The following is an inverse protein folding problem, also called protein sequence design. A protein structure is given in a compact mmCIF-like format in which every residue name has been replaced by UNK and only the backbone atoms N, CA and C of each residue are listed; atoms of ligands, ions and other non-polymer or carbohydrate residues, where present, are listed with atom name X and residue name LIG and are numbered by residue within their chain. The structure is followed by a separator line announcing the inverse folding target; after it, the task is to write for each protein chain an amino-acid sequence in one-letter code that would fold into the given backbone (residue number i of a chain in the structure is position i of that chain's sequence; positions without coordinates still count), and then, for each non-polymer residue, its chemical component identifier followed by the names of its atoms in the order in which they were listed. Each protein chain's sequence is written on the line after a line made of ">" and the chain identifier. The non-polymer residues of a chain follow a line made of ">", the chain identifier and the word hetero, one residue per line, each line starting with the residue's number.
data_IF_595996450221
#
_entry.id   IF_595996450221
#
_cell.length_a   1.000
_cell.length_b   1.000
_cell.length_c   1.000
_cell.angle_alpha   90.00
_cell.angle_beta   90.00
_cell.angle_gamma   90.00
#
_symmetry.space_group_name_H-M   'P 1'
#
loop_
_entity.id
_entity.type
_entity.pdbx_description
1 polymer ?
#
# COMPACT_ATOMS: atom_id res chain seq x y z
N UNK A 1 11.44 5.69 76.32
CA UNK A 1 10.21 6.51 76.32
C UNK A 1 10.39 8.04 76.21
N UNK A 2 10.05 8.56 75.05
CA UNK A 2 10.23 10.07 75.30
C UNK A 2 9.35 10.65 75.45
N UNK A 3 9.38 11.43 76.79
CA UNK A 3 7.11 11.94 76.99
C UNK A 3 7.48 13.00 76.28
N UNK A 4 6.99 12.70 74.94
CA UNK A 4 6.62 14.11 73.77
C UNK A 4 5.15 14.50 73.90
N UNK A 5 4.76 15.64 73.35
CA UNK A 5 3.42 15.89 73.69
C UNK A 5 2.70 15.62 71.78
N UNK A 6 2.10 14.68 71.75
CA UNK A 6 1.63 14.06 70.57
C UNK A 6 0.67 15.43 70.32
N UNK A 7 0.56 15.49 68.98
CA UNK A 7 -0.20 16.79 68.16
C UNK A 7 -0.16 16.61 66.24
N UNK A 8 -1.19 16.52 66.37
CA UNK A 8 -0.93 16.29 64.57
C UNK A 8 0.27 16.75 63.11
N UNK A 9 1.18 17.61 64.17
CA UNK A 9 2.09 18.20 63.70
C UNK A 9 3.54 17.17 63.77
N UNK A 10 3.38 15.72 64.89
CA UNK A 10 4.62 15.22 65.29
C UNK A 10 4.10 13.61 65.28
N UNK A 11 2.51 13.27 65.43
CA UNK A 11 1.69 11.82 65.04
C UNK A 11 0.52 12.35 64.08
N UNK A 12 0.84 12.32 63.12
CA UNK A 12 -0.59 12.54 62.33
C UNK A 12 -1.58 11.67 62.38
N UNK A 13 -1.19 10.51 62.48
CA UNK A 13 -2.35 9.19 62.40
C UNK A 13 -2.96 9.55 64.02
N UNK A 14 -2.43 9.88 64.99
CA UNK A 14 -2.32 9.82 66.49
C UNK A 14 -2.12 8.27 67.22
N UNK A 15 -1.82 7.53 66.57
CA UNK A 15 -1.11 6.17 66.83
C UNK A 15 -0.70 6.35 68.22
N UNK A 16 -0.14 7.48 68.58
CA UNK A 16 1.35 7.36 69.23
C UNK A 16 3.06 7.23 69.26
N UNK A 17 2.91 7.21 67.63
CA UNK A 17 4.68 6.95 67.28
C UNK A 17 4.93 8.75 66.73
N UNK A 18 6.08 8.87 66.66
CA UNK A 18 6.68 10.04 66.56
C UNK A 18 7.04 10.26 64.76
N UNK A 19 6.38 11.01 64.08
CA UNK A 19 6.22 10.72 62.63
C UNK A 19 8.01 10.71 62.44
N UNK A 20 8.58 11.65 62.57
CA UNK A 20 10.40 11.81 62.51
C UNK A 20 11.33 11.06 62.83
N UNK A 21 10.80 9.89 64.28
CA UNK A 21 11.64 9.13 64.75
C UNK A 21 11.44 7.72 64.68
N UNK A 22 10.24 7.15 65.06
CA UNK A 22 9.76 5.61 65.31
C UNK A 22 8.68 5.50 64.24
N UNK A 23 7.65 6.52 63.72
CA UNK A 23 6.80 5.78 62.40
C UNK A 23 7.50 5.65 61.03
N UNK A 24 7.01 4.97 60.60
CA UNK A 24 7.53 4.81 59.18
C UNK A 24 5.98 4.45 58.23
N UNK A 25 4.70 5.19 58.36
CA UNK A 25 4.09 4.81 57.75
C UNK A 25 2.89 5.96 58.64
N UNK A 26 3.32 7.31 58.56
CA UNK A 26 2.92 8.55 58.91
C UNK A 26 1.23 9.08 59.09
N UNK A 27 0.65 8.46 58.23
CA UNK A 27 -0.71 8.38 58.25
C UNK A 27 -1.67 7.25 58.23
N UNK A 28 -0.75 6.16 58.28
CA UNK A 28 -1.25 4.78 58.41
C UNK A 28 -2.17 3.88 57.61
N UNK A 29 -1.75 4.35 56.14
CA UNK A 29 -2.29 3.77 55.04
C UNK A 29 -2.34 2.69 54.37
N UNK A 30 -0.89 2.31 55.27
CA UNK A 30 -0.25 0.84 54.66
C UNK A 30 0.41 1.07 53.75
N UNK A 31 0.80 2.61 53.36
CA UNK A 31 2.56 2.53 52.48
C UNK A 31 3.74 3.15 53.53
N UNK A 32 4.63 2.90 53.15
CA UNK A 32 5.40 3.46 54.43
C UNK A 32 5.69 4.49 53.49
N UNK A 33 6.31 5.57 54.17
CA UNK A 33 6.94 7.04 54.17
C UNK A 33 7.79 7.41 52.74
N UNK A 34 8.35 6.06 52.54
CA UNK A 34 9.46 6.37 52.02
C UNK A 34 9.09 6.09 50.01
N UNK A 35 7.62 5.19 50.12
CA UNK A 35 6.93 4.69 48.95
C UNK A 35 5.86 5.63 48.80
N UNK A 36 5.18 6.42 49.81
CA UNK A 36 4.43 7.04 50.02
C UNK A 36 4.43 8.43 49.38
N UNK A 37 3.94 9.17 48.25
CA UNK A 37 3.71 10.38 47.44
C UNK A 37 2.78 11.59 48.79
N UNK A 38 2.06 10.68 49.80
CA UNK A 38 0.99 11.24 50.18
C UNK A 38 1.56 11.09 51.90
N UNK A 39 2.95 11.19 52.15
CA UNK A 39 3.22 10.88 53.64
C UNK A 39 2.28 11.27 54.77
N UNK A 40 1.31 12.27 54.89
CA UNK A 40 0.43 12.41 55.59
C UNK A 40 -1.32 13.08 54.94
N UNK A 41 -1.27 12.09 54.56
CA UNK A 41 -2.32 12.18 53.59
C UNK A 41 -3.78 11.70 54.58
N UNK A 42 -4.74 11.10 53.96
CA UNK A 42 -5.66 10.99 54.81
C UNK A 42 -5.60 9.66 55.43
N UNK A 43 -5.64 9.62 56.96
CA UNK A 43 -5.65 8.65 57.15
C UNK A 43 -6.74 7.61 57.33
N UNK A 44 -6.59 5.75 58.22
CA UNK A 44 -7.65 4.91 58.21
C UNK A 44 -8.26 4.81 56.95
N UNK A 45 -7.28 4.48 56.39
CA UNK A 45 -7.97 3.75 55.03
C UNK A 45 -6.62 2.30 55.18
N UNK A 46 -6.56 1.76 53.48
CA UNK A 46 -5.49 1.08 53.39
C UNK A 46 -5.49 1.38 51.49
N UNK A 47 -4.28 1.39 51.37
CA UNK A 47 -3.59 2.01 50.10
C UNK A 47 -3.70 -0.03 49.21
N UNK A 48 -4.76 -0.02 48.16
CA UNK A 48 -5.10 -1.22 47.84
C UNK A 48 -5.30 -0.79 46.45
N UNK A 49 -4.51 -1.19 45.72
CA UNK A 49 -4.92 -0.93 43.86
C UNK A 49 -5.94 -1.15 43.78
N UNK A 50 -6.42 -0.18 43.43
CA UNK A 50 -8.43 -0.37 43.17
C UNK A 50 -8.77 1.20 42.60
N UNK A 51 -9.31 1.05 41.49
CA UNK A 51 -9.94 2.51 40.77
C UNK A 51 -10.50 3.48 41.17
N UNK A 52 -10.51 3.05 42.77
CA UNK A 52 -11.53 3.77 43.69
C UNK A 52 -10.63 4.98 44.70
N UNK A 53 -9.54 3.97 45.33
CA UNK A 53 -8.60 4.36 46.39
C UNK A 53 -7.16 4.78 46.30
N UNK A 54 -6.75 4.02 45.27
CA UNK A 54 -5.23 4.17 44.99
C UNK A 54 -5.05 3.05 43.91
N UNK A 55 -5.06 3.77 42.42
CA UNK A 55 -5.13 2.64 41.12
C UNK A 55 -3.57 2.47 40.97
N UNK A 56 -2.31 3.64 41.03
CA UNK A 56 -1.16 3.60 40.94
C UNK A 56 -0.10 2.97 42.15
N UNK A 57 -0.96 3.05 42.97
CA UNK A 57 -0.31 2.91 44.62
C UNK A 57 0.77 3.35 44.95
N UNK A 58 0.98 4.46 45.03
CA UNK A 58 1.21 6.00 45.36
C UNK A 58 1.17 6.01 46.59
N UNK A 59 0.33 5.65 47.17
CA UNK A 59 -0.18 6.17 48.80
C UNK A 59 -0.89 7.07 49.03
N UNK A 60 -1.13 7.79 48.01
CA UNK A 60 -2.48 9.07 47.80
C UNK A 60 -3.59 8.62 47.33
N UNK A 61 -4.94 9.01 48.27
CA UNK A 61 -5.92 8.71 47.47
C UNK A 61 -6.68 9.47 46.49
N UNK A 62 -7.11 8.46 45.67
CA UNK A 62 -7.29 9.02 44.40
C UNK A 62 -8.57 10.17 44.03
N UNK A 63 -9.37 10.25 45.10
CA UNK A 63 -10.77 11.40 44.68
C UNK A 63 -10.50 12.33 45.20
N UNK A 64 -9.22 12.33 46.51
CA UNK A 64 -8.79 14.04 47.24
C UNK A 64 -7.58 14.34 47.25
N UNK A 65 -6.16 13.64 47.29
CA UNK A 65 -5.39 13.76 47.36
C UNK A 65 -4.45 13.77 46.00
N UNK A 66 -4.70 13.01 45.48
CA UNK A 66 -4.24 12.86 43.91
C UNK A 66 -4.55 13.23 42.85
N UNK A 67 -3.84 13.66 41.86
CA UNK A 67 -3.91 14.52 41.17
C UNK A 67 -3.72 13.98 39.75
N UNK A 68 -3.28 12.70 39.61
CA UNK A 68 -2.90 12.08 38.32
C UNK A 68 -2.85 10.38 38.87
N UNK A 69 -4.21 10.11 39.07
CA UNK A 69 -4.95 8.51 39.64
C UNK A 69 -3.81 7.54 39.16
N UNK A 70 -3.36 7.51 37.76
CA UNK A 70 -2.62 6.48 37.29
C UNK A 70 -1.63 7.02 36.89
N UNK A 71 -0.67 7.85 37.49
CA UNK A 71 0.67 8.20 37.36
C UNK A 71 1.48 8.22 35.89
N UNK A 72 0.62 8.39 35.05
CA UNK A 72 0.89 8.55 33.44
C UNK A 72 1.37 9.47 32.86
N UNK A 73 1.34 10.66 33.81
CA UNK A 73 1.47 12.10 33.78
C UNK A 73 0.54 13.36 32.74
N UNK A 74 -0.37 12.64 32.82
CA UNK A 74 -1.73 13.76 32.41
C UNK A 74 -2.58 13.99 34.13
N UNK A 75 -2.62 14.71 34.55
CA UNK A 75 -3.34 15.47 35.60
C UNK A 75 -5.31 14.73 35.21
N UNK A 76 -5.65 14.24 36.06
CA UNK A 76 -6.84 14.15 36.03
C UNK A 76 -7.98 15.40 35.79
N UNK A 77 -7.91 16.43 36.47
CA UNK A 77 -8.24 17.56 36.22
C UNK A 77 -7.81 18.79 35.91
N UNK A 78 -7.73 19.85 35.70
CA UNK A 78 -7.21 21.20 35.68
C UNK A 78 -7.23 22.34 36.74
N UNK A 79 -6.92 23.13 36.90
CA UNK A 79 -6.86 23.74 37.97
C UNK A 79 -8.79 24.59 37.79
N UNK A 80 -9.26 24.47 37.15
CA UNK A 80 -11.02 24.71 37.38
C UNK A 80 -11.72 23.56 37.53
N UNK A 81 -11.06 22.62 37.70
CA UNK A 81 -12.32 21.23 37.67
C UNK A 81 -12.58 20.81 36.43
N UNK A 82 -12.05 21.06 35.36
CA UNK A 82 -12.87 19.87 33.96
C UNK A 82 -11.41 18.89 33.57
N UNK A 83 -12.09 18.31 33.50
CA UNK A 83 -11.21 16.93 32.99
C UNK A 83 -10.27 16.98 31.84
N UNK A 84 -8.89 17.01 32.17
CA UNK A 84 -7.69 17.01 30.78
C UNK A 84 -7.50 15.20 30.92
N UNK A 85 -7.33 13.97 31.37
CA UNK A 85 -6.90 12.59 31.16
C UNK A 85 -8.66 12.64 30.96
N UNK A 86 -8.64 11.88 29.75
CA UNK A 86 -9.94 11.09 29.19
C UNK A 86 -10.12 9.36 29.63
N UNK A 87 -8.70 8.91 29.92
CA UNK A 87 -8.30 7.58 30.00
C UNK A 87 -7.66 7.49 32.15
N UNK A 88 -8.62 7.92 33.07
CA UNK A 88 -7.69 7.99 34.80
C UNK A 88 -7.70 6.71 35.12
N UNK A 89 -7.42 5.75 34.55
CA UNK A 89 -6.96 4.43 34.56
C UNK A 89 -6.42 3.37 33.60
N UNK A 90 -5.13 4.23 33.01
CA UNK A 90 -4.33 3.76 32.04
C UNK A 90 -3.62 2.75 32.92
N UNK A 91 -2.99 1.91 31.98
CA UNK A 91 -2.40 0.55 32.03
C UNK A 91 -0.80 0.99 32.76
N UNK A 92 -0.55 1.05 34.11
CA UNK A 92 1.20 1.33 34.58
C UNK A 92 2.16 0.58 33.91
N UNK A 93 3.02 1.54 33.18
CA UNK A 93 4.08 1.48 32.82
C UNK A 93 3.70 1.91 31.49
N UNK A 94 2.57 2.13 31.30
CA UNK A 94 2.35 2.32 29.32
C UNK A 94 2.85 3.40 29.29
N UNK A 95 3.43 3.65 27.78
CA UNK A 95 4.79 4.57 27.57
C UNK A 95 4.71 5.11 25.98
N UNK A 96 3.17 5.00 25.70
CA UNK A 96 2.54 5.78 24.89
C UNK A 96 1.13 6.10 25.05
N UNK A 97 1.59 7.00 26.02
CA UNK A 97 0.38 7.68 26.67
C UNK A 97 0.43 9.08 26.00
N UNK A 98 -0.89 9.14 25.34
CA UNK A 98 -1.41 10.41 24.62
C UNK A 98 -1.22 11.87 25.17
N UNK A 99 -1.83 13.18 24.65
CA UNK A 99 -1.91 14.41 25.41
C UNK A 99 -3.50 14.36 26.08
N UNK A 100 -4.29 13.43 26.23
CA UNK A 100 -5.54 12.97 27.06
C UNK A 100 -5.30 11.70 27.73
N UNK A 101 -3.92 11.64 28.21
CA UNK A 101 -4.09 10.46 29.11
C UNK A 101 -4.22 8.90 28.45
N UNK A 102 -4.75 8.54 27.66
CA UNK A 102 -4.73 7.76 26.96
C UNK A 102 -3.72 6.90 26.09
N UNK A 103 -3.39 5.42 26.92
CA UNK A 103 -2.54 4.33 26.00
C UNK A 103 -3.14 3.89 25.14
N UNK A 104 -2.19 3.70 23.89
CA UNK A 104 -2.53 2.87 22.27
C UNK A 104 -3.46 1.72 22.74
N UNK A 105 -3.34 1.06 23.72
CA UNK A 105 -4.52 -0.37 23.94
C UNK A 105 -5.75 0.51 24.64
N UNK A 106 -5.78 1.29 25.16
CA UNK A 106 -7.50 2.34 25.21
C UNK A 106 -8.04 2.74 24.15
N UNK A 107 -7.30 3.51 23.06
CA UNK A 107 -7.67 4.29 21.88
C UNK A 107 -8.10 3.68 20.67
N UNK A 108 -9.10 3.85 20.16
CA UNK A 108 -9.52 3.20 18.83
C UNK A 108 -10.01 4.56 18.11
N UNK A 109 -8.47 5.15 17.32
CA UNK A 109 -8.61 6.27 16.38
C UNK A 109 -9.52 6.16 15.41
N UNK A 110 -10.16 5.03 14.65
CA UNK A 110 -10.70 5.10 13.87
C UNK A 110 -12.21 4.45 13.83
N UNK A 111 -12.23 3.92 14.69
CA UNK A 111 -13.70 3.34 15.58
C UNK A 111 -14.28 2.49 14.61
N UNK A 112 -13.06 1.50 14.57
CA UNK A 112 -13.93 0.31 13.73
C UNK A 112 -13.40 -0.70 14.76
N UNK A 113 -12.83 -0.96 16.38
CA UNK A 113 -13.47 -1.84 17.46
C UNK A 113 -12.22 -2.46 18.02
N UNK A 114 -11.45 -2.15 17.18
CA UNK A 114 -9.95 -2.87 17.62
C UNK A 114 -9.07 -1.20 17.79
N UNK A 115 -8.55 -1.63 18.99
CA UNK A 115 -7.78 -0.60 19.61
C UNK A 115 -6.34 -0.65 18.91
N UNK A 116 -5.45 0.59 18.98
CA UNK A 116 -4.70 1.49 17.68
C UNK A 116 -3.32 0.84 18.69
N UNK A 117 -3.19 -0.29 19.86
CA UNK A 117 -1.87 -0.89 19.89
C UNK A 117 -2.19 -2.46 19.16
N UNK A 118 -2.85 -3.13 18.78
CA UNK A 118 -3.21 -4.09 17.86
C UNK A 118 -3.81 -3.80 16.09
N UNK A 119 -3.85 -2.75 16.19
CA UNK A 119 -4.60 -2.38 14.65
C UNK A 119 -3.70 -2.09 13.56
N UNK A 120 -3.68 -2.82 12.48
CA UNK A 120 -2.61 -2.61 11.74
C UNK A 120 -3.28 -2.03 10.25
N UNK A 121 -4.12 -1.53 10.70
CA UNK A 121 -4.66 -0.74 9.28
C UNK A 121 -5.85 0.64 10.28
N UNK A 122 -4.72 1.53 10.86
CA UNK A 122 -5.65 3.11 11.38
C UNK A 122 -5.95 3.70 10.62
N UNK A 123 -7.05 3.27 9.56
CA UNK A 123 -7.89 4.24 8.95
C UNK A 123 -8.93 3.24 8.09
N UNK A 124 -9.26 2.26 8.99
CA UNK A 124 -10.14 1.31 8.22
C UNK A 124 -11.78 2.56 8.28
N UNK A 125 -12.43 2.91 7.32
CA UNK A 125 -14.09 3.36 7.35
C UNK A 125 -14.77 3.01 8.10
N UNK A 126 -15.09 3.84 8.97
CA UNK A 126 -16.40 3.18 10.22
C UNK A 126 -17.84 2.68 9.40
N UNK A 127 -17.58 1.25 9.77
CA UNK A 127 -19.25 0.55 9.62
C UNK A 127 -18.85 -0.58 9.19
N UNK A 128 -17.33 -0.87 8.58
CA UNK A 128 -16.94 -2.06 7.95
C UNK A 128 -16.58 -3.15 8.61
N UNK A 129 -17.03 -4.26 8.55
CA UNK A 129 -16.55 -5.51 9.04
C UNK A 129 -15.18 -6.06 8.78
N UNK A 130 -14.41 -5.46 10.32
CA UNK A 130 -13.11 -5.82 10.20
C UNK A 130 -12.30 -7.34 11.21
N UNK A 131 -11.22 -7.56 10.95
CA UNK A 131 -10.66 -8.78 11.53
C UNK A 131 -9.91 -7.83 13.00
N UNK A 132 -9.25 -9.22 13.22
CA UNK A 132 -8.96 -8.85 14.85
C UNK A 132 -7.86 -8.00 14.59
N UNK A 133 -6.93 -7.76 13.57
CA UNK A 133 -6.22 -6.68 13.21
C UNK A 133 -6.76 -5.29 12.30
N UNK A 134 -8.25 -5.11 13.06
CA UNK A 134 -8.55 -3.60 12.29
C UNK A 134 -8.83 -3.74 11.23
N UNK A 135 -8.69 -4.54 10.25
CA UNK A 135 -8.56 -4.29 8.76
C UNK A 135 -9.92 -4.73 8.20
N UNK A 136 -10.19 -4.29 6.99
CA UNK A 136 -11.87 -4.90 6.46
C UNK A 136 -10.94 -5.39 4.93
N UNK A 137 -12.13 -6.11 3.97
CA UNK A 137 -12.08 -6.25 2.91
C UNK A 137 -12.60 -5.40 2.56
N UNK A 138 -11.75 -4.61 1.79
CA UNK A 138 -12.70 -2.75 1.47
C UNK A 138 -12.86 -3.19 -0.30
N UNK A 139 -12.76 -4.29 -1.39
CA UNK A 139 -13.23 -4.11 -2.70
C UNK A 139 -14.11 -5.80 -2.49
N UNK A 140 -14.29 -6.44 -1.21
CA UNK A 140 -15.35 -7.62 -1.00
C UNK A 140 -14.73 -8.89 -1.96
N UNK A 141 -13.68 -9.29 -1.91
CA UNK A 141 -13.08 -9.98 -2.58
C UNK A 141 -12.78 -11.48 -1.81
N UNK A 142 -12.94 -10.91 -0.38
CA UNK A 142 -12.57 -12.41 0.68
C UNK A 142 -11.26 -12.31 1.81
N UNK A 143 -10.68 -11.39 1.07
CA UNK A 143 -9.27 -10.98 1.83
C UNK A 143 -9.43 -9.67 2.16
N UNK A 144 -8.34 -9.67 3.46
CA UNK A 144 -8.38 -8.30 4.69
C UNK A 144 -7.04 -7.41 4.21
N UNK A 145 -7.53 -6.22 3.84
CA UNK A 145 -6.10 -5.11 4.05
C UNK A 145 -5.07 -5.36 3.89
N UNK A 146 -5.26 -6.12 5.31
CA UNK A 146 -3.76 -6.29 5.88
C UNK A 146 -2.84 -7.35 5.47
N UNK A 147 -3.28 -8.14 4.09
CA UNK A 147 -2.92 -9.49 3.63
C UNK A 147 -3.37 -9.77 2.09
N UNK A 148 -4.06 -8.42 1.86
CA UNK A 148 -4.69 -8.16 0.20
C UNK A 148 -3.64 -6.97 -0.34
N UNK A 149 -2.84 -7.91 -1.39
CA UNK A 149 -1.77 -6.74 -2.21
C UNK A 149 -2.47 -5.93 -3.38
N UNK A 150 -3.80 -6.69 -3.53
CA UNK A 150 -4.36 -6.63 -4.97
C UNK A 150 -6.07 -6.00 -4.81
N UNK A 151 -5.77 -4.64 -4.35
CA UNK A 151 -7.25 -3.53 -3.35
C UNK A 151 -8.35 -3.25 -4.38
N UNK A 152 -8.04 -4.17 -5.67
CA UNK A 152 -9.32 -3.69 -6.51
C UNK A 152 -9.82 -4.87 -7.15
N UNK A 153 -9.43 -6.45 -6.76
CA UNK A 153 -10.06 -7.91 -6.99
C UNK A 153 -11.58 -7.59 -7.62
N UNK A 154 -11.57 -8.12 -8.84
CA UNK A 154 -12.92 -8.55 -9.57
C UNK A 154 -13.91 -9.67 -8.68
N UNK A 155 -14.17 -9.52 -8.37
CA UNK A 155 -15.07 -10.43 -6.93
C UNK A 155 -16.03 -11.48 -8.11
N UNK A 156 -16.02 -11.60 -9.31
CA UNK A 156 -16.35 -12.92 -10.00
C UNK A 156 -15.14 -13.94 -10.40
N UNK A 157 -13.82 -13.42 -9.99
CA UNK A 157 -12.71 -14.13 -10.50
C UNK A 157 -11.89 -15.13 -9.17
N UNK A 158 -11.34 -16.49 -9.60
CA UNK A 158 -11.02 -16.77 -8.45
C UNK A 158 -9.95 -15.53 -7.90
N UNK A 159 -9.81 -15.74 -6.52
CA UNK A 159 -8.72 -14.48 -6.02
C UNK A 159 -8.11 -15.87 -4.93
N UNK A 160 -6.79 -15.18 -4.99
CA UNK A 160 -5.86 -16.20 -3.87
C UNK A 160 -5.52 -16.00 -2.46
N UNK A 161 -4.77 -16.29 -2.08
CA UNK A 161 -4.58 -16.32 -0.32
C UNK A 161 -4.21 -14.38 -0.63
N UNK A 162 -3.51 -13.99 -1.33
CA UNK A 162 -3.26 -12.63 -1.39
C UNK A 162 -4.36 -11.25 -1.72
N UNK A 163 -5.21 -12.14 -2.12
CA UNK A 163 -6.62 -11.02 -2.69
C UNK A 163 -6.19 -10.78 -4.27
N UNK A 164 -5.28 -11.51 -4.86
CA UNK A 164 -5.27 -11.00 -6.37
C UNK A 164 -6.29 -12.28 -7.32
N UNK A 165 -6.88 -11.56 -8.30
CA UNK A 165 -7.09 -12.50 -8.97
C UNK A 165 -5.97 -12.92 -10.43
N UNK A 166 -6.02 -14.18 -10.66
CA UNK A 166 -5.00 -14.24 -11.72
C UNK A 166 -4.43 -13.99 -12.87
N UNK A 167 -5.28 -12.60 -12.90
CA UNK A 167 -4.76 -11.61 -13.72
C UNK A 167 -4.14 -10.17 -13.38
N UNK A 168 -4.33 -10.67 -12.09
CA UNK A 168 -3.40 -9.13 -11.32
C UNK A 168 -2.35 -9.59 -11.18
N UNK A 169 -1.69 -10.88 -10.94
CA UNK A 169 -0.64 -10.97 -10.45
C UNK A 169 0.67 -10.42 -11.50
N UNK A 170 2.02 -9.92 -11.30
CA UNK A 170 2.74 -10.14 -12.14
C UNK A 170 3.32 -11.22 -12.82
N UNK A 171 3.75 -11.48 -13.88
CA UNK A 171 3.97 -12.68 -13.99
C UNK A 171 5.70 -12.55 -14.03
N UNK A 172 6.40 -14.09 -13.64
CA UNK A 172 7.42 -13.76 -13.36
C UNK A 172 8.15 -13.91 -14.78
N UNK A 173 9.32 -13.33 -15.17
CA UNK A 173 10.24 -13.22 -16.70
C UNK A 173 10.58 -15.01 -16.65
N UNK A 174 10.28 -15.55 -17.85
CA UNK A 174 10.73 -16.83 -18.33
C UNK A 174 11.53 -16.53 -19.09
N UNK A 175 12.52 -17.57 -19.17
CA UNK A 175 13.55 -17.47 -20.10
C UNK A 175 13.14 -18.21 -21.30
N UNK A 176 12.70 -17.82 -22.74
CA UNK A 176 12.33 -18.42 -23.41
C UNK A 176 13.50 -18.86 -24.76
N UNK A 177 13.48 -19.54 -25.17
CA UNK A 177 14.68 -20.01 -26.08
C UNK A 177 14.26 -19.81 -27.72
N UNK A 178 13.13 -20.38 -28.16
CA UNK A 178 12.88 -20.26 -29.50
C UNK A 178 10.96 -19.82 -30.01
N UNK A 179 11.14 -19.06 -30.67
CA UNK A 179 9.40 -18.87 -31.08
C UNK A 179 9.01 -19.21 -32.52
N UNK A 180 8.64 -20.33 -32.05
CA UNK A 180 8.55 -20.79 -33.72
C UNK A 180 6.79 -20.96 -34.44
N UNK A 181 5.96 -20.12 -33.50
CA UNK A 181 4.89 -19.99 -33.17
C UNK A 181 3.80 -18.99 -32.52
N UNK A 182 2.79 -18.90 -32.37
CA UNK A 182 1.98 -18.22 -31.54
C UNK A 182 1.59 -19.20 -30.28
N UNK A 183 2.06 -18.20 -28.85
CA UNK A 183 1.31 -19.16 -27.86
C UNK A 183 3.32 -19.45 -27.44
N UNK A 184 4.45 -19.42 -27.72
CA UNK A 184 5.33 -19.45 -27.64
C UNK A 184 6.22 -18.23 -26.85
N UNK A 185 7.11 -18.97 -25.39
CA UNK A 185 7.41 -17.89 -24.83
C UNK A 185 8.56 -17.25 -25.40
N UNK A 186 8.43 -15.58 -25.50
CA UNK A 186 9.19 -14.88 -26.50
C UNK A 186 10.55 -15.00 -25.52
N UNK A 187 11.83 -14.90 -26.20
CA UNK A 187 12.98 -14.72 -25.49
C UNK A 187 13.02 -13.11 -25.37
N UNK A 188 14.54 -12.64 -24.90
CA UNK A 188 14.53 -11.48 -25.07
C UNK A 188 15.01 -10.77 -26.18
N UNK A 189 14.89 -9.47 -26.31
CA UNK A 189 15.33 -8.58 -27.87
C UNK A 189 16.08 -7.56 -27.29
N UNK A 190 16.35 -7.08 -28.40
CA UNK A 190 16.47 -5.68 -27.72
C UNK A 190 16.51 -4.99 -29.27
N UNK A 191 16.16 -3.40 -28.97
CA UNK A 191 15.55 -2.45 -30.21
C UNK A 191 16.41 -1.63 -30.11
N UNK A 192 17.25 -0.26 -30.69
CA UNK A 192 17.26 1.11 -30.88
C UNK A 192 16.10 1.49 -31.08
N UNK A 193 15.09 2.98 -30.24
CA UNK A 193 14.34 3.25 -30.85
C UNK A 193 15.17 4.85 -30.48
N UNK A 194 14.10 5.61 -31.23
CA UNK A 194 14.50 7.30 -31.28
C UNK A 194 14.46 8.32 -30.07
N UNK A 195 14.25 6.94 -28.69
CA UNK A 195 13.91 7.71 -27.12
C UNK A 195 15.24 7.03 -26.71
N UNK A 196 15.90 5.78 -27.32
CA UNK A 196 17.13 5.23 -26.31
C UNK A 196 16.83 3.58 -26.82
N UNK A 197 17.67 2.93 -26.32
CA UNK A 197 17.09 1.19 -26.44
C UNK A 197 16.39 0.62 -25.71
N UNK A 198 15.51 -0.29 -26.14
CA UNK A 198 14.66 -0.77 -25.64
C UNK A 198 15.01 -2.63 -25.40
N UNK A 199 15.40 -3.00 -24.07
CA UNK A 199 15.73 -4.48 -24.08
C UNK A 199 14.47 -5.19 -23.17
N UNK A 200 13.62 -5.87 -24.17
CA UNK A 200 12.57 -6.74 -23.41
C UNK A 200 12.62 -6.91 -21.94
N UNK A 201 13.46 -7.68 -22.05
CA UNK A 201 13.80 -8.48 -20.67
C UNK A 201 13.96 -7.40 -19.12
N UNK A 202 14.35 -6.21 -19.56
CA UNK A 202 14.83 -5.17 -18.39
C UNK A 202 13.75 -4.50 -18.06
N UNK A 203 12.52 -4.30 -19.03
CA UNK A 203 11.29 -3.91 -19.38
C UNK A 203 10.16 -4.46 -19.41
N UNK A 204 10.67 -5.57 -18.91
CA UNK A 204 9.24 -6.82 -18.40
C UNK A 204 8.83 -6.33 -17.20
N UNK A 205 7.47 -6.39 -16.99
CA UNK A 205 6.82 -6.23 -15.23
C UNK A 205 6.05 -7.13 -14.98
N UNK A 206 5.44 -7.83 -16.43
CA UNK A 206 4.75 -9.18 -16.24
C UNK A 206 3.24 -8.55 -15.97
N UNK A 207 3.06 -7.61 -16.36
CA UNK A 207 1.87 -6.93 -16.40
C UNK A 207 1.48 -6.39 -17.35
N UNK A 208 2.18 -5.86 -18.05
CA UNK A 208 2.17 -5.07 -19.29
C UNK A 208 2.06 -6.34 -20.64
N UNK A 209 1.20 -5.45 -22.08
CA UNK A 209 1.36 -6.04 -23.17
C UNK A 209 2.12 -5.48 -24.27
N UNK A 210 2.68 -6.04 -25.34
CA UNK A 210 3.49 -5.47 -26.13
C UNK A 210 3.24 -5.48 -27.00
N UNK A 211 2.85 -4.74 -28.10
CA UNK A 211 1.97 -4.57 -29.50
C UNK A 211 3.15 -4.09 -30.48
N UNK A 212 3.16 -4.78 -31.70
CA UNK A 212 4.20 -4.07 -32.34
C UNK A 212 2.88 -3.39 -33.59
N UNK A 213 3.34 -2.87 -34.35
CA UNK A 213 2.84 -2.26 -36.22
C UNK A 213 3.93 -1.97 -36.88
N UNK A 214 4.30 -2.98 -37.39
CA UNK A 214 5.22 -2.88 -38.95
C UNK A 214 4.58 -1.71 -39.98
N UNK A 215 4.90 -0.51 -40.81
CA UNK A 215 5.40 -0.14 -42.23
C UNK A 215 5.79 -1.38 -43.09
N UNK A 216 4.99 -1.45 -44.13
CA UNK A 216 5.56 -2.28 -45.33
C UNK A 216 5.05 -1.65 -46.41
N UNK A 217 5.96 -1.37 -47.55
CA UNK A 217 5.49 -1.31 -48.74
C UNK A 217 5.64 -2.63 -49.53
N UNK A 218 4.92 -2.94 -50.30
CA UNK A 218 5.42 -3.98 -51.75
C UNK A 218 6.62 -3.42 -52.52
N UNK A 219 6.56 -4.47 -53.59
CA UNK A 219 7.45 -4.06 -54.58
C UNK A 219 6.36 -2.92 -55.97
N UNK A 220 5.28 -2.79 -55.61
CA UNK A 220 4.30 -2.63 -56.84
C UNK A 220 4.14 -0.55 -56.00
N UNK A 221 5.00 -0.43 -54.56
CA UNK A 221 4.72 0.80 -53.85
C UNK A 221 3.11 0.88 -53.00
N UNK A 222 2.75 -0.49 -53.07
CA UNK A 222 1.76 -0.38 -51.96
C UNK A 222 2.00 -0.64 -50.90
N UNK A 223 1.76 0.39 -49.26
CA UNK A 223 2.18 0.21 -48.56
C UNK A 223 0.85 -0.47 -47.63
N UNK A 224 0.96 -1.16 -46.42
CA UNK A 224 -0.11 -1.74 -45.52
C UNK A 224 -1.36 -0.82 -44.97
N UNK A 225 -1.66 -0.14 -45.55
CA UNK A 225 -2.23 1.48 -45.70
C UNK A 225 -3.73 0.78 -44.08
N UNK A 226 -3.95 -0.10 -44.52
CA UNK A 226 -4.57 -0.39 -43.44
C UNK A 226 -4.66 -0.23 -42.01
N UNK A 227 -3.65 -0.65 -41.36
CA UNK A 227 -3.35 -0.65 -40.06
C UNK A 227 -2.09 0.75 -39.94
N UNK A 228 -1.18 0.53 -40.60
CA UNK A 228 -0.47 2.29 -40.63
C UNK A 228 -1.25 3.18 -40.77
N UNK A 229 -1.76 3.11 -41.75
CA UNK A 229 -2.72 4.27 -41.93
C UNK A 229 -3.70 4.95 -41.06
N UNK A 230 -4.03 4.27 -39.92
CA UNK A 230 -4.97 4.21 -38.61
C UNK A 230 -4.79 5.75 -37.91
N UNK A 231 -5.63 6.64 -37.74
CA UNK A 231 -5.43 7.53 -37.05
C UNK A 231 -4.83 7.24 -35.45
N UNK A 232 -3.37 7.25 -35.19
CA UNK A 232 -2.91 7.07 -33.87
C UNK A 232 -3.80 7.18 -33.20
N UNK A 233 -4.00 8.44 -32.58
CA UNK A 233 -4.91 9.33 -31.11
C UNK A 233 -6.01 8.29 -30.86
N UNK A 234 -6.36 7.90 -32.20
CA UNK A 234 -7.93 7.41 -32.10
C UNK A 234 -7.91 5.88 -31.80
N UNK A 235 -6.75 5.08 -32.12
CA UNK A 235 -6.39 4.12 -32.10
C UNK A 235 -5.29 4.07 -30.38
N UNK A 236 -4.80 4.76 -29.60
CA UNK A 236 -4.39 4.90 -28.37
C UNK A 236 -4.94 5.12 -27.95
N UNK A 237 -6.10 5.67 -28.04
CA UNK A 237 -7.43 6.09 -26.74
C UNK A 237 -8.24 4.78 -26.67
N UNK A 238 -8.09 3.72 -27.73
CA UNK A 238 -8.65 2.71 -27.41
C UNK A 238 -7.98 1.26 -26.90
N UNK A 239 -6.58 1.12 -26.71
CA UNK A 239 -5.82 0.63 -25.85
C UNK A 239 -6.04 0.72 -25.11
N UNK A 240 -6.20 -0.69 -24.01
CA UNK A 240 -5.46 -0.63 -22.66
C UNK A 240 -3.95 0.00 -22.04
N UNK A 241 -4.38 0.57 -20.35
CA UNK A 241 -3.34 1.81 -19.94
C UNK A 241 -1.84 0.52 -19.77
N UNK A 242 -1.83 -0.56 -19.88
CA UNK A 242 -0.82 -1.53 -19.79
C UNK A 242 0.04 -1.82 -21.03
N UNK A 243 -0.49 -1.35 -22.14
CA UNK A 243 -0.36 -1.87 -23.63
C UNK A 243 1.33 -0.78 -23.96
N UNK A 244 2.77 -1.42 -23.88
CA UNK A 244 3.32 -0.90 -24.69
C UNK A 244 3.38 -0.92 -26.10
N UNK A 245 3.31 0.26 -27.08
CA UNK A 245 3.14 0.11 -28.42
C UNK A 245 4.49 0.37 -29.23
N UNK A 246 5.04 -0.37 -29.70
CA UNK A 246 5.66 -0.14 -31.05
C UNK A 246 5.43 0.04 -32.24
N UNK A 247 6.18 1.37 -32.83
CA UNK A 247 6.06 1.09 -34.03
C UNK A 247 7.85 0.92 -34.75
N UNK A 248 7.83 0.36 -35.96
CA UNK A 248 9.03 0.22 -36.92
C UNK A 248 8.61 0.10 -37.97
N UNK A 249 9.37 -0.16 -39.52
CA UNK A 249 9.47 -0.36 -40.77
C UNK A 249 10.45 -1.35 -41.39
N UNK A 250 9.43 -1.82 -42.75
CA UNK A 250 10.00 -2.59 -43.23
C UNK A 250 11.31 -2.00 -44.60
N UNK A 251 10.62 -0.82 -44.68
CA UNK A 251 11.41 -0.07 -45.53
C UNK A 251 12.87 0.56 -45.57
N UNK A 252 13.55 0.57 -46.63
CA UNK A 252 14.71 1.49 -46.16
C UNK A 252 14.54 2.68 -45.55
N UNK A 253 13.56 3.34 -45.71
CA UNK A 253 13.22 4.66 -45.45
C UNK A 253 12.93 4.61 -43.54
N UNK A 254 12.72 3.45 -43.15
CA UNK A 254 12.20 3.30 -41.96
C UNK A 254 12.45 4.48 -41.18
N UNK A 255 13.81 4.99 -41.15
CA UNK A 255 14.29 6.22 -40.16
C UNK A 255 13.24 8.04 -40.46
N UNK A 256 12.72 8.17 -41.52
CA UNK A 256 11.76 8.64 -42.22
C UNK A 256 10.37 8.45 -41.55
N UNK A 257 10.09 7.14 -41.94
CA UNK A 257 8.84 6.52 -41.54
C UNK A 257 8.18 6.67 -39.58
N UNK A 258 9.26 6.07 -39.04
CA UNK A 258 9.03 6.54 -37.97
C UNK A 258 9.33 7.84 -36.98
N UNK A 259 10.05 8.53 -37.42
CA UNK A 259 9.92 10.03 -37.23
C UNK A 259 9.00 10.96 -37.67
N UNK A 260 7.96 10.13 -38.67
CA UNK A 260 7.27 11.41 -39.50
C UNK A 260 5.97 10.39 -38.73
N UNK A 261 6.03 8.67 -38.24
CA UNK A 261 4.86 8.69 -37.10
C UNK A 261 4.56 9.28 -35.53
N UNK A 262 5.95 9.73 -35.29
CA UNK A 262 6.10 10.08 -34.12
C UNK A 262 5.81 11.68 -33.91
N UNK A 263 5.37 12.27 -34.86
CA UNK A 263 4.99 13.85 -35.21
C UNK A 263 3.90 13.63 -35.25
N UNK A 264 2.87 12.98 -36.27
CA UNK A 264 1.95 12.10 -36.13
C UNK A 264 0.91 11.75 -35.12
N UNK A 265 1.89 11.13 -34.10
CA UNK A 265 1.36 10.54 -32.60
C UNK A 265 1.60 12.09 -31.64
N UNK A 266 2.22 12.64 -31.14
CA UNK A 266 2.11 13.76 -30.74
C UNK A 266 1.25 14.91 -31.10
N UNK A 267 1.23 15.17 -32.22
CA UNK A 267 0.08 15.94 -32.67
C UNK A 267 -1.32 15.69 -32.74
N UNK A 268 -1.61 14.75 -32.23
CA UNK A 268 -2.85 14.03 -31.78
C UNK A 268 -2.95 13.71 -30.66
N UNK A 269 -2.08 13.62 -29.35
CA UNK A 269 -2.15 13.75 -28.27
C UNK A 269 -2.55 15.17 -27.44
N UNK A 270 -3.58 14.93 -26.25
CA UNK A 270 -3.41 16.27 -25.86
C UNK A 270 -1.98 16.06 -24.38
N UNK A 271 -1.86 17.05 -23.92
CA UNK A 271 -0.79 16.74 -22.78
C UNK A 271 -1.07 15.98 -21.85
N UNK A 272 -2.16 15.67 -21.04
CA UNK A 272 -2.44 14.70 -19.98
C UNK A 272 -2.14 13.23 -20.75
N UNK A 273 -2.77 13.20 -22.04
CA UNK A 273 -1.97 11.62 -22.91
C UNK A 273 -0.80 11.69 -22.98
N UNK A 274 -0.56 12.41 -23.38
CA UNK A 274 1.15 12.54 -23.41
C UNK A 274 1.76 12.31 -22.31
N UNK A 275 1.94 12.62 -21.18
CA UNK A 275 2.31 12.40 -20.27
C UNK A 275 1.37 10.59 -19.45
N UNK A 276 0.61 10.40 -19.52
CA UNK A 276 -0.64 8.79 -19.61
C UNK A 276 0.54 7.70 -20.45
N UNK A 277 0.83 8.22 -21.60
CA UNK A 277 1.53 7.45 -22.70
C UNK A 277 3.03 7.18 -22.74
N UNK A 278 3.75 8.26 -21.80
CA UNK A 278 5.05 8.51 -21.46
C UNK A 278 6.07 6.95 -21.58
N UNK A 279 6.93 7.00 -22.14
CA UNK A 279 7.54 5.34 -21.89
C UNK A 279 6.72 4.31 -22.74
N UNK A 280 5.33 4.29 -22.92
CA UNK A 280 4.59 3.20 -23.55
C UNK A 280 4.59 3.01 -25.13
N UNK A 281 5.23 4.07 -25.40
CA UNK A 281 5.23 4.39 -26.61
C UNK A 281 6.50 4.40 -27.41
N UNK A 282 6.96 3.34 -28.28
CA UNK A 282 8.36 2.88 -29.25
C UNK A 282 8.00 3.28 -30.45
N UNK A 283 9.38 4.13 -30.77
CA UNK A 283 9.94 4.29 -32.11
C UNK A 283 10.95 3.81 -32.50
N UNK A 284 10.68 2.13 -33.28
CA UNK A 284 11.97 1.21 -33.71
C UNK A 284 12.83 2.02 -34.95
N UNK A 285 13.96 2.66 -34.17
CA UNK A 285 14.93 3.26 -35.42
C UNK A 285 16.10 2.24 -36.27
N UNK A 286 15.67 1.00 -36.95
CA UNK A 286 16.29 0.00 -37.38
C UNK A 286 14.99 -0.43 -38.71
N UNK A 287 16.09 -0.89 -39.30
CA UNK A 287 14.51 -1.93 -40.15
C UNK A 287 14.67 -2.98 -39.64
N UNK A 288 13.37 -3.19 -39.50
CA UNK A 288 12.99 -4.53 -38.96
C UNK A 288 12.87 -5.64 -39.48
N UNK A 289 13.74 -5.72 -40.80
CA UNK A 289 14.09 -7.39 -41.14
C UNK A 289 15.27 -7.56 -40.56
N UNK A 290 15.70 -5.91 -39.95
CA UNK A 290 17.42 -6.39 -39.01
C UNK A 290 17.08 -7.13 -37.58
N UNK A 291 15.77 -6.99 -37.15
CA UNK A 291 15.58 -7.08 -35.61
C UNK A 291 16.03 -8.40 -35.43
N UNK A 292 16.93 -8.92 -34.48
CA UNK A 292 17.22 -10.23 -33.75
C UNK A 292 16.47 -10.21 -32.57
N UNK A 293 16.87 -11.97 -32.28
CA UNK A 293 16.30 -12.25 -30.90
C UNK A 293 14.58 -12.66 -30.63
N UNK A 294 13.98 -12.51 -29.83
CA UNK A 294 12.38 -13.11 -29.93
C UNK A 294 11.35 -12.33 -30.89
N UNK A 295 11.64 -10.74 -30.50
CA UNK A 295 10.87 -9.88 -31.93
C UNK A 295 11.13 -10.55 -33.30
N UNK A 296 12.91 -10.61 -33.67
CA UNK A 296 13.21 -11.04 -35.11
C UNK A 296 12.52 -12.55 -35.35
N UNK A 297 12.68 -13.23 -33.97
CA UNK A 297 12.12 -14.56 -34.82
C UNK A 297 10.26 -14.30 -34.62
N UNK A 298 9.49 -13.67 -33.74
CA UNK A 298 8.09 -13.97 -34.24
C UNK A 298 7.88 -13.11 -36.00
N UNK A 299 8.73 -12.31 -36.03
CA UNK A 299 8.73 -11.83 -37.52
C UNK A 299 8.99 -12.91 -38.53
N UNK A 300 10.31 -13.42 -38.10
CA UNK A 300 10.37 -14.23 -39.15
C UNK A 300 9.43 -15.84 -39.66
N UNK A 301 8.39 -16.13 -38.37
CA UNK A 301 7.68 -17.18 -38.65
C UNK A 301 6.06 -16.87 -38.38
N UNK A 302 6.29 -15.44 -39.53
CA UNK A 302 4.49 -14.95 -39.16
C UNK A 302 4.38 -14.34 -40.96
N UNK A 303 3.37 -14.66 -41.65
CA UNK A 303 3.38 -14.72 -42.82
C UNK A 303 2.88 -13.13 -42.90
N UNK A 304 2.02 -12.85 -41.71
CA UNK A 304 1.75 -11.12 -41.50
C UNK A 304 2.44 -10.78 -40.50
N UNK A 305 3.75 -10.07 -40.43
CA UNK A 305 4.52 -9.53 -39.63
C UNK A 305 4.02 -7.51 -39.16
N UNK A 306 3.35 -7.36 -40.14
CA UNK A 306 2.71 -6.21 -39.86
C UNK A 306 2.16 -5.31 -38.69
N UNK A 307 1.50 -6.22 -37.96
CA UNK A 307 0.71 -6.46 -36.43
C UNK A 307 0.98 -7.29 -35.22
N UNK A 308 1.74 -7.46 -34.77
CA UNK A 308 1.93 -8.42 -33.92
C UNK A 308 1.78 -8.27 -32.49
N UNK A 309 1.70 -9.29 -31.20
CA UNK A 309 1.82 -8.67 -29.81
C UNK A 309 2.50 -10.11 -28.98
N UNK A 310 2.81 -9.53 -27.89
CA UNK A 310 3.36 -9.81 -26.90
C UNK A 310 2.38 -10.17 -25.81
N UNK A 311 1.70 -11.00 -24.99
CA UNK A 311 0.68 -10.73 -23.95
C UNK A 311 1.97 -11.03 -22.14
N UNK A 312 0.57 -10.49 -21.41
CA UNK A 312 1.47 -10.66 -20.51
C UNK A 312 2.37 -12.06 -19.67
N UNK A 313 1.59 -12.69 -20.45
CA UNK A 313 2.61 -14.30 -20.01
C UNK A 313 3.61 -14.55 -20.92
N UNK A 314 3.93 -13.46 -21.33
CA UNK A 314 5.74 -13.34 -22.16
C UNK A 314 5.27 -14.46 -23.46
N UNK A 315 3.81 -14.52 -24.08
CA UNK A 315 3.79 -15.41 -24.88
C UNK A 315 3.54 -14.43 -26.23
N UNK A 316 3.86 -15.18 -27.49
CA UNK A 316 4.00 -14.93 -28.56
C UNK A 316 2.42 -14.84 -29.08
N UNK A 317 2.02 -13.97 -29.88
CA UNK A 317 0.35 -13.38 -30.10
C UNK A 317 0.67 -13.42 -31.62
N UNK A 318 -0.37 -14.04 -32.68
CA UNK A 318 -0.49 -13.34 -33.77
C UNK A 318 -1.53 -13.10 -34.00
N UNK A 319 -2.06 -12.00 -34.73
CA UNK A 319 -2.79 -10.71 -34.66
C UNK A 319 -3.26 -10.33 -36.09
N UNK A 320 -3.93 -11.40 -36.81
CA UNK A 320 -4.10 -11.02 -38.14
C UNK A 320 -4.77 -9.47 -38.45
N UNK A 321 -5.10 -8.92 -37.54
CA UNK A 321 -5.88 -7.67 -37.66
C UNK A 321 -6.22 -6.53 -36.33
N UNK A 322 -5.92 -5.45 -36.59
CA UNK A 322 -5.73 -4.76 -35.29
C UNK A 322 -7.32 -4.44 -34.62
N UNK A 323 -8.37 -4.76 -35.18
CA UNK A 323 -9.79 -4.82 -34.73
C UNK A 323 -10.00 -6.17 -33.55
N UNK A 324 -9.55 -7.20 -34.36
CA UNK A 324 -9.73 -7.99 -33.62
C UNK A 324 -8.75 -8.70 -31.83
N UNK A 325 -7.64 -7.27 -32.11
CA UNK A 325 -6.35 -7.32 -30.98
C UNK A 325 -7.55 -6.76 -30.17
N UNK A 326 -7.69 -5.00 -30.28
CA UNK A 326 -8.68 -3.95 -29.56
C UNK A 326 -9.97 -5.14 -29.38
N UNK A 327 -10.73 -5.82 -29.92
CA UNK A 327 -12.12 -6.07 -29.65
C UNK A 327 -11.82 -7.35 -28.48
N UNK A 328 -10.69 -7.72 -28.66
CA UNK A 328 -9.64 -9.04 -27.53
C UNK A 328 -9.52 -8.74 -26.24
N UNK A 329 -8.63 -7.57 -26.44
CA UNK A 329 -8.08 -6.85 -25.14
C UNK A 329 -9.44 -6.06 -24.18
N UNK A 330 -10.80 -5.87 -25.19
CA UNK A 330 -11.40 -5.78 -23.63
C UNK A 330 -12.33 -6.66 -23.46
N UNK A 331 -12.44 -7.51 -23.90
CA UNK A 331 -12.90 -8.95 -23.89
C UNK A 331 -12.39 -9.62 -22.22
N UNK A 332 -12.50 -9.30 -20.97
CA UNK A 332 -12.32 -10.09 -20.00
C UNK A 332 -12.17 -11.79 -19.80
N UNK A 333 -12.48 -12.07 -20.51
CA UNK A 333 -12.57 -13.89 -21.25
C UNK A 333 -11.76 -14.35 -22.20
N UNK A 334 -10.78 -12.96 -22.71
CA UNK A 334 -9.60 -13.41 -23.92
C UNK A 334 -8.60 -13.26 -22.92
N UNK A 335 -7.15 -14.06 -23.98
CA UNK A 335 -6.15 -14.47 -23.33
C UNK A 335 -5.37 -13.40 -23.03
N UNK A 336 -5.50 -12.03 -23.33
CA UNK A 336 -4.92 -10.68 -22.85
C UNK A 336 -5.59 -10.56 -21.58
N UNK A 337 -6.09 -11.20 -20.74
CA UNK A 337 -6.63 -11.33 -19.18
C UNK A 337 -6.44 -12.72 -18.32
N UNK A 338 -6.30 -14.05 -19.20
CA UNK A 338 -6.16 -14.85 -18.48
C UNK A 338 -4.62 -14.84 -18.22
#
# INVERSE_FOLDING_TARGET
>A
EVNWPANLYNDWDQDGCHDLLEDLDDDNDGSLDAEDSCQKGRSNWESERNSNTDFDMDGCYDTTEDEDDDNDSVHDVNATGADLDQCPYTPLGATDVDEFGCAAVERDTDLDGVNDLIDQCEGTPTGLVVNAAGCADLDGDGVFANVDICENSPTKWTIDVQGCAINQKPISWTSGTIVNGPMDVVPTFTVPTLDGTFTFQNKWTGNDVYLFMFKYTDSSGNSNSGTWATNPGTFIRNLPSNTHLFYGSFDSTYHNDITSRKSDVESRLNPSEEQEWSGRIHYIDMDASDIQGGLGQMISNTNSPFFMGIDRFQRARETGSIYAWISQTNDPNHYAYE
#
